data_IF_714730773458
#
_entry.id   IF_714730773458
#
_cell.length_a   1.000
_cell.length_b   1.000
_cell.length_c   1.000
_cell.angle_alpha   90.00
_cell.angle_beta   90.00
_cell.angle_gamma   90.00
#
_symmetry.space_group_name_H-M   'P 1'
#
loop_
_entity.id
_entity.type
_entity.pdbx_description
1 polymer ?
#
# COMPACT_ATOMS: atom_id res chain seq x y z
N UNK A 1 -7.94 -7.57 21.82
CA UNK A 1 -7.56 -8.27 20.33
C UNK A 1 -7.37 -9.75 20.11
N UNK A 2 -7.96 -10.56 21.46
CA UNK A 2 -7.80 -11.73 21.72
C UNK A 2 -8.80 -12.38 20.73
N UNK A 3 -8.30 -13.75 19.72
CA UNK A 3 -9.60 -14.43 19.38
C UNK A 3 -9.90 -13.25 17.80
N UNK A 4 -8.95 -12.58 17.27
CA UNK A 4 -9.11 -11.88 16.06
C UNK A 4 -8.60 -12.17 14.90
N UNK A 5 -8.58 -12.24 13.61
CA UNK A 5 -7.85 -11.81 12.37
C UNK A 5 -7.74 -10.82 11.93
N UNK A 6 -6.43 -10.24 11.26
CA UNK A 6 -5.95 -9.63 10.73
C UNK A 6 -5.39 -9.24 8.85
N UNK A 7 -6.44 -8.94 8.42
CA UNK A 7 -5.83 -8.95 6.51
C UNK A 7 -5.18 -7.44 6.59
N UNK A 8 -3.77 -7.39 6.23
CA UNK A 8 -3.30 -6.33 5.35
C UNK A 8 -3.00 -6.09 4.34
N UNK A 9 -3.83 -5.89 3.10
CA UNK A 9 -4.01 -5.96 2.39
C UNK A 9 -3.72 -4.85 1.28
N UNK A 10 -2.62 -5.00 0.10
CA UNK A 10 -1.91 -3.91 -0.46
C UNK A 10 -0.57 -4.37 -1.25
N UNK A 11 0.13 -2.98 -1.09
CA UNK A 11 1.64 -3.07 -1.73
C UNK A 11 2.80 -2.88 -0.45
N UNK A 12 3.88 -2.69 -1.02
CA UNK A 12 4.81 -2.64 -0.43
C UNK A 12 5.28 -1.67 0.78
N UNK A 13 4.04 -0.86 0.89
CA UNK A 13 4.37 -0.22 1.99
C UNK A 13 3.57 -0.73 3.20
N UNK A 14 2.32 -1.29 2.48
CA UNK A 14 1.81 -2.03 3.42
C UNK A 14 2.06 -3.44 4.30
N UNK A 15 3.33 -3.84 3.51
CA UNK A 15 4.27 -5.00 3.68
C UNK A 15 5.33 -4.34 4.72
N UNK A 16 5.50 -2.96 4.44
CA UNK A 16 6.42 -1.99 5.98
C UNK A 16 5.68 -2.10 7.18
N UNK A 17 4.43 -1.60 7.10
CA UNK A 17 3.65 -1.28 7.85
C UNK A 17 3.76 -2.63 8.88
N UNK A 18 3.27 -3.51 8.27
CA UNK A 18 3.11 -4.98 8.54
C UNK A 18 4.39 -5.36 9.87
N UNK A 19 5.43 -5.44 9.09
CA UNK A 19 6.56 -5.49 9.93
C UNK A 19 6.62 -4.53 10.90
N UNK A 20 6.42 -3.32 11.13
CA UNK A 20 6.33 -2.66 12.37
C UNK A 20 5.30 -2.75 13.43
N UNK A 21 4.31 -3.25 12.67
CA UNK A 21 3.03 -4.25 13.45
C UNK A 21 3.41 -5.01 14.38
N UNK A 22 4.34 -6.36 13.58
CA UNK A 22 4.81 -7.40 14.18
C UNK A 22 5.91 -6.79 15.36
N UNK A 23 6.94 -6.43 14.86
CA UNK A 23 8.06 -5.78 15.94
C UNK A 23 7.02 -5.12 17.41
N UNK A 24 6.02 -4.28 17.22
CA UNK A 24 5.52 -3.68 18.00
C UNK A 24 4.41 -4.92 18.85
N UNK A 25 4.49 -5.80 18.47
CA UNK A 25 3.29 -7.42 19.48
C UNK A 25 4.29 -7.96 19.85
N UNK A 26 5.49 -8.62 19.37
CA UNK A 26 6.35 -9.10 19.78
C UNK A 26 7.10 -8.64 20.70
N UNK A 27 6.77 -7.58 21.41
CA UNK A 27 7.18 -7.28 23.22
C UNK A 27 6.20 -7.85 23.85
N UNK A 28 4.94 -8.46 23.26
CA UNK A 28 3.97 -8.95 24.35
C UNK A 28 3.74 -10.68 23.73
N UNK A 29 4.07 -10.79 22.70
CA UNK A 29 4.24 -12.18 22.13
C UNK A 29 5.07 -12.64 21.26
N UNK A 30 5.59 -13.99 20.92
CA UNK A 30 5.98 -13.90 19.93
C UNK A 30 5.70 -14.52 18.69
N UNK A 31 5.78 -13.90 17.54
CA UNK A 31 5.30 -14.13 16.21
C UNK A 31 5.58 -15.52 16.21
N UNK A 32 4.90 -16.32 15.25
CA UNK A 32 5.30 -17.97 14.61
C UNK A 32 5.00 -17.68 13.28
N UNK A 33 5.27 -17.60 12.17
CA UNK A 33 5.30 -17.52 11.06
C UNK A 33 4.60 -18.77 10.54
N UNK A 34 3.15 -19.08 10.34
CA UNK A 34 2.51 -20.09 10.28
C UNK A 34 1.86 -20.49 8.37
N UNK A 35 1.88 -19.54 7.83
CA UNK A 35 2.35 -19.30 6.36
C UNK A 35 2.91 -18.18 5.92
N UNK A 36 3.54 -18.55 4.41
CA UNK A 36 3.93 -17.75 3.58
C UNK A 36 3.14 -18.55 1.79
N UNK A 37 3.82 -17.75 1.40
CA UNK A 37 4.03 -17.89 -0.28
C UNK A 37 5.31 -18.08 -0.61
N UNK A 38 5.06 -18.91 -1.84
CA UNK A 38 6.71 -19.20 -2.62
C UNK A 38 8.08 -18.00 -2.42
N UNK A 39 6.81 -16.84 -2.97
CA UNK A 39 7.90 -15.40 -2.62
C UNK A 39 8.11 -14.53 -1.94
N UNK A 40 7.44 -15.10 -0.86
CA UNK A 40 7.21 -14.65 0.61
C UNK A 40 6.36 -13.18 0.82
N UNK A 41 5.41 -13.01 -0.89
CA UNK A 41 4.57 -12.01 -0.70
C UNK A 41 3.27 -12.13 0.24
N UNK A 42 2.07 -13.08 0.07
CA UNK A 42 1.66 -13.45 0.87
C UNK A 42 2.30 -14.16 2.46
N UNK A 43 2.19 -13.26 3.50
CA UNK A 43 2.88 -14.29 4.90
C UNK A 43 1.15 -14.57 5.96
N UNK A 44 1.65 -15.32 7.19
CA UNK A 44 0.50 -14.92 8.21
C UNK A 44 1.72 -15.67 9.51
N UNK A 45 1.41 -14.60 10.42
CA UNK A 45 1.90 -14.67 11.60
C UNK A 45 0.83 -14.99 13.15
N UNK A 46 1.07 -15.91 13.70
CA UNK A 46 0.20 -16.39 14.59
C UNK A 46 1.18 -15.88 16.26
N UNK A 47 0.00 -15.39 17.33
CA UNK A 47 0.35 -15.13 18.42
C UNK A 47 -0.50 -15.92 18.91
N UNK A 48 0.49 -16.93 19.39
CA UNK A 48 -0.28 -18.44 20.56
C UNK A 48 -1.13 -17.91 21.60
N UNK A 49 -0.11 -16.85 22.30
CA UNK A 49 -0.68 -16.87 23.85
C UNK A 49 -2.33 -15.78 24.08
N UNK A 50 -2.35 -15.42 22.51
CA UNK A 50 -3.76 -14.26 22.30
C UNK A 50 -4.98 -15.01 21.16
N UNK A 51 -4.04 -16.46 21.10
CA UNK A 51 -4.77 -16.89 19.49
C UNK A 51 -4.98 -15.44 18.54
N UNK A 52 -3.95 -14.90 18.07
CA UNK A 52 -4.44 -13.51 17.47
C UNK A 52 -3.54 -14.03 16.17
N UNK A 53 -4.33 -13.68 14.61
CA UNK A 53 -3.52 -13.48 13.52
C UNK A 53 -3.48 -12.38 12.80
N UNK A 54 -1.83 -11.97 12.15
CA UNK A 54 -2.19 -11.28 11.37
C UNK A 54 -1.73 -11.50 9.73
N UNK A 55 -2.36 -11.25 9.18
CA UNK A 55 -1.83 -11.95 7.31
C UNK A 55 -1.77 -10.43 6.82
N UNK A 56 -0.71 -10.73 5.83
CA UNK A 56 0.26 -9.56 4.61
C UNK A 56 -0.61 -10.73 3.48
N UNK A 57 -1.70 -10.02 2.57
CA UNK A 57 -1.70 -9.90 1.48
C UNK A 57 -1.31 -9.12 0.58
N UNK A 58 -0.42 -9.67 -0.84
CA UNK A 58 -0.17 -8.98 -1.58
C UNK A 58 -1.14 -8.80 -2.89
N UNK A 59 -1.48 -7.82 -2.62
CA UNK A 59 -2.80 -6.89 -3.88
C UNK A 59 -2.07 -5.60 -4.41
N UNK A 60 -0.67 -5.17 -4.89
CA UNK A 60 -0.16 -3.94 -4.79
C UNK A 60 -1.50 -2.88 -5.36
N UNK A 61 -2.26 -3.36 -6.78
CA UNK A 61 -3.14 -2.83 -7.59
C UNK A 61 -4.25 -2.89 -7.10
N UNK A 62 -5.13 -3.84 -5.83
CA UNK A 62 -6.15 -4.22 -5.35
C UNK A 62 -6.86 -5.43 -6.33
N UNK A 63 -6.92 -4.91 -7.81
CA UNK A 63 -7.80 -5.66 -8.84
C UNK A 63 -6.64 -7.15 -9.84
N UNK A 64 -7.16 -7.68 -9.91
CA UNK A 64 -6.54 -8.70 -11.14
C UNK A 64 -5.35 -8.20 -11.97
N UNK A 65 -4.12 -8.41 -11.87
CA UNK A 65 -3.12 -7.94 -12.06
C UNK A 65 -1.58 -9.01 -12.48
N UNK A 66 -1.44 -8.51 -13.76
CA UNK A 66 -0.23 -9.53 -14.14
C UNK A 66 0.87 -8.83 -14.54
N UNK A 67 1.93 -8.87 -13.46
CA UNK A 67 3.30 -8.08 -13.26
C UNK A 67 4.36 -8.86 -13.99
N UNK A 68 5.08 -8.33 -14.89
CA UNK A 68 6.22 -8.91 -15.52
C UNK A 68 7.80 -8.23 -14.47
N UNK A 69 7.66 -8.07 -13.74
CA UNK A 69 8.87 -7.18 -12.89
C UNK A 69 9.80 -8.13 -12.27
N UNK A 70 10.72 -8.25 -12.03
CA UNK A 70 11.64 -8.99 -11.04
C UNK A 70 11.77 -8.21 -9.37
N UNK A 71 12.53 -8.91 -9.43
CA UNK A 71 12.88 -7.94 -7.65
C UNK A 71 13.89 -6.43 -7.50
N UNK A 72 14.69 -6.39 -8.39
CA UNK A 72 15.32 -5.55 -9.14
C UNK A 72 14.51 -4.24 -9.34
N UNK A 73 13.26 -4.87 -9.69
CA UNK A 73 12.50 -3.55 -10.62
C UNK A 73 12.44 -3.46 -12.20
N UNK A 74 13.37 -4.53 -12.69
CA UNK A 74 13.41 -4.69 -14.26
C UNK A 74 12.08 -5.51 -14.80
N UNK A 75 11.27 -4.78 -15.77
CA UNK A 75 10.38 -4.96 -16.29
C UNK A 75 10.13 -5.91 -17.82
N UNK A 76 9.98 -6.79 -18.01
CA UNK A 76 9.82 -7.47 -19.25
C UNK A 76 8.28 -7.08 -20.49
N UNK A 77 7.65 -6.56 -19.78
CA UNK A 77 6.52 -6.19 -20.37
C UNK A 77 5.85 -5.18 -19.45
N UNK A 78 4.95 -4.20 -20.43
CA UNK A 78 4.00 -3.80 -19.26
C UNK A 78 3.03 -5.20 -17.96
N UNK A 79 2.85 -4.04 -16.98
CA UNK A 79 2.01 -4.64 -16.47
C UNK A 79 0.11 -4.35 -16.94
N UNK A 80 -0.39 -5.85 -17.21
CA UNK A 80 -1.94 -5.77 -17.31
C UNK A 80 -3.07 -5.54 -15.88
N UNK A 81 -3.57 -5.00 -16.02
CA UNK A 81 -4.36 -4.78 -15.31
C UNK A 81 -5.87 -5.03 -15.59
N UNK A 82 -6.80 -5.84 -14.80
CA UNK A 82 -7.83 -6.24 -14.97
C UNK A 82 -9.71 -4.79 -14.34
N UNK A 83 -9.66 -3.82 -14.89
CA UNK A 83 -10.49 -3.21 -13.55
C UNK A 83 -11.79 -3.90 -13.02
N UNK A 84 -12.23 -4.50 -13.98
CA UNK A 84 -13.55 -5.21 -13.44
C UNK A 84 -13.35 -6.78 -12.54
N UNK A 85 -12.52 -6.60 -12.27
CA UNK A 85 -11.61 -8.34 -11.18
C UNK A 85 -10.94 -7.76 -10.23
N UNK A 86 -11.69 -8.26 -9.08
CA UNK A 86 -10.88 -7.50 -7.87
C UNK A 86 -9.89 -8.79 -7.51
N UNK A 87 -8.99 -8.68 -6.98
CA UNK A 87 -7.41 -9.56 -6.93
C UNK A 87 -8.21 -10.90 -6.18
N UNK A 88 -7.80 -11.75 -6.39
CA UNK A 88 -8.77 -13.26 -6.32
C UNK A 88 -7.91 -13.77 -4.99
N UNK A 89 -6.71 -13.38 -4.53
CA UNK A 89 -6.12 -13.78 -3.13
C UNK A 89 -6.98 -12.83 -2.31
N UNK A 90 -6.93 -11.98 -2.13
CA UNK A 90 -7.85 -11.52 -1.23
C UNK A 90 -8.82 -11.30 -0.93
N UNK A 91 -9.69 -11.44 -1.94
CA UNK A 91 -11.18 -11.85 -1.81
C UNK A 91 -11.31 -12.99 -1.42
N UNK A 92 -10.60 -14.21 -1.29
CA UNK A 92 -10.72 -15.47 -1.01
C UNK A 92 -10.63 -15.99 0.13
N UNK A 93 -9.94 -14.81 1.14
CA UNK A 93 -9.46 -14.47 2.53
C UNK A 93 -10.86 -13.87 3.46
N UNK A 94 -11.07 -12.46 2.39
CA UNK A 94 -11.36 -11.50 3.06
C UNK A 94 -12.53 -12.33 4.00
N UNK A 95 -13.14 -12.98 3.89
CA UNK A 95 -14.24 -13.34 5.08
C UNK A 95 -13.91 -13.92 6.48
N UNK A 96 -12.69 -14.52 6.58
CA UNK A 96 -11.85 -14.96 7.64
C UNK A 96 -11.70 -14.01 8.49
N UNK A 97 -11.59 -12.27 8.16
CA UNK A 97 -10.62 -10.96 8.92
C UNK A 97 -11.52 -10.68 9.81
N UNK A 98 -11.50 -10.63 10.72
CA UNK A 98 -12.14 -9.84 11.75
C UNK A 98 -11.75 -7.74 11.30
N UNK A 99 -10.71 -7.50 11.30
CA UNK A 99 -10.38 -6.09 10.54
C UNK A 99 -8.86 -6.52 9.33
N UNK A 100 -9.81 -5.72 8.71
CA UNK A 100 -8.61 -5.05 7.26
C UNK A 100 -8.63 -3.84 7.45
N UNK A 101 -7.20 -3.96 6.81
CA UNK A 101 -6.12 -2.81 6.95
C UNK A 101 -5.92 -2.60 5.42
N UNK A 102 -6.65 -2.08 4.75
CA UNK A 102 -6.18 -2.02 2.78
C UNK A 102 -5.78 -0.75 2.55
N UNK A 103 -4.84 -0.61 1.28
CA UNK A 103 -4.14 0.59 0.87
C UNK A 103 -3.95 0.05 -0.46
N UNK A 104 -3.63 0.87 -1.33
CA UNK A 104 -2.70 1.29 -3.16
C UNK A 104 -2.01 2.12 -3.28
N UNK A 105 -1.68 2.44 -4.31
CA UNK A 105 -1.92 4.18 -4.87
C UNK A 105 -0.35 3.62 -5.81
N UNK A 106 0.80 3.74 -5.11
CA UNK A 106 1.90 3.32 -5.59
C UNK A 106 1.85 2.47 -7.13
N UNK A 107 1.88 2.00 -6.78
CA UNK A 107 2.02 1.00 -8.22
C UNK A 107 1.06 1.78 -9.53
N UNK A 108 -0.07 2.30 -9.16
CA UNK A 108 -0.79 2.67 -10.71
C UNK A 108 -0.04 3.79 -11.49
N UNK A 109 1.18 4.32 -10.72
CA UNK A 109 1.76 5.28 -11.19
C UNK A 109 3.16 4.23 -12.13
N UNK A 110 2.85 3.29 -12.47
CA UNK A 110 3.48 2.60 -13.04
C UNK A 110 2.95 2.46 -14.71
N UNK A 111 3.67 2.12 -15.89
CA UNK A 111 3.66 1.72 -17.09
C UNK A 111 2.58 0.70 -16.86
N UNK A 112 1.08 0.73 -17.64
CA UNK A 112 0.28 -0.44 -17.19
C UNK A 112 -0.62 -0.23 -19.00
N UNK A 113 -1.36 -1.26 -19.16
CA UNK A 113 -2.08 -1.52 -19.94
C UNK A 113 -3.52 -2.09 -19.41
N UNK A 114 -4.26 -1.35 -19.94
CA UNK A 114 -5.99 -1.61 -18.98
C UNK A 114 -6.89 -2.37 -19.91
N UNK A 115 -7.48 -3.30 -19.00
CA UNK A 115 -8.70 -3.96 -19.30
C UNK A 115 -9.84 -4.52 -18.86
N UNK A 116 -11.44 -4.09 -19.40
CA UNK A 116 -12.43 -4.45 -18.44
C UNK A 116 -13.22 -5.11 -19.80
N UNK A 117 -13.82 -6.23 -19.01
CA UNK A 117 -14.55 -7.30 -19.74
C UNK A 117 -13.82 -8.00 -20.79
N UNK A 118 -12.68 -8.69 -20.53
CA UNK A 118 -11.99 -8.63 -21.93
C UNK A 118 -10.98 -7.87 -23.02
N UNK A 119 -11.56 -6.47 -23.16
CA UNK A 119 -11.51 -6.18 -23.64
C UNK A 119 -10.13 -4.53 -23.31
N UNK A 120 -9.22 -4.52 -24.05
CA UNK A 120 -8.20 -3.23 -23.82
C UNK A 120 -9.19 -1.67 -23.80
N UNK A 121 -9.48 -1.15 -23.11
CA UNK A 121 -9.64 -0.23 -22.71
C UNK A 121 -8.60 1.12 -23.00
N UNK A 122 -7.34 0.96 -22.65
CA UNK A 122 -6.01 1.66 -22.79
C UNK A 122 -5.19 1.27 -22.21
N UNK A 123 -4.49 2.70 -21.69
CA UNK A 123 -2.88 2.58 -21.10
C UNK A 123 -2.46 3.40 -20.27
N UNK A 124 -1.78 3.88 -19.47
CA UNK A 124 -0.74 4.52 -19.05
C UNK A 124 0.71 4.24 -19.20
N UNK A 125 1.00 5.71 -20.35
CA UNK A 125 2.90 5.44 -20.62
C UNK A 125 2.76 4.64 -21.07
N UNK A 126 2.30 3.98 -22.45
CA UNK A 126 2.73 2.91 -23.57
C UNK A 126 2.88 3.97 -24.25
N UNK A 127 4.05 4.34 -24.51
CA UNK A 127 4.87 4.81 -25.48
C UNK A 127 4.74 3.99 -26.59
N UNK A 128 4.74 4.53 -27.73
CA UNK A 128 5.03 3.50 -29.15
C UNK A 128 3.71 2.43 -29.45
N UNK A 129 2.69 2.63 -28.79
CA UNK A 129 1.48 1.46 -28.71
C UNK A 129 0.28 2.35 -29.38
N UNK A 130 -0.26 1.52 -30.16
CA UNK A 130 -1.45 2.30 -30.62
C UNK A 130 -2.81 2.03 -29.72
N UNK A 131 -2.19 2.64 -28.50
CA UNK A 131 -3.54 2.14 -27.40
C UNK A 131 -3.52 3.66 -27.23
N UNK A 132 -4.64 4.12 -26.55
CA UNK A 132 -5.29 5.29 -25.91
C UNK A 132 -4.95 5.01 -24.40
N UNK A 133 -3.98 6.23 -24.41
CA UNK A 133 -3.81 6.91 -22.71
C UNK A 133 -5.17 7.63 -22.02
N UNK A 134 -5.09 6.96 -20.94
CA UNK A 134 -6.47 6.79 -20.44
C UNK A 134 -6.11 7.43 -18.94
N UNK A 135 -4.50 7.50 -18.49
CA UNK A 135 -3.52 8.19 -17.49
C UNK A 135 -4.09 7.37 -16.01
N UNK A 136 -3.03 7.11 -15.05
CA UNK A 136 -3.48 6.73 -14.01
C UNK A 136 -4.35 7.10 -12.97
N UNK A 137 -5.28 8.25 -13.26
CA UNK A 137 -6.39 9.19 -12.54
C UNK A 137 -7.78 8.41 -12.63
N UNK A 138 -7.94 8.30 -14.02
CA UNK A 138 -9.02 7.16 -14.24
C UNK A 138 -9.35 5.83 -13.62
N UNK A 139 -7.62 4.91 -13.57
CA UNK A 139 -8.34 3.58 -13.32
C UNK A 139 -7.53 3.71 -11.39
N UNK A 140 -7.33 4.57 -10.85
CA UNK A 140 -7.26 4.37 -9.98
C UNK A 140 -8.39 4.59 -8.75
N UNK A 141 -9.13 5.97 -9.45
CA UNK A 141 -10.54 5.87 -8.82
C UNK A 141 -11.54 4.57 -9.36
N UNK A 142 -11.48 4.27 -10.28
CA UNK A 142 -12.04 3.03 -10.96
C UNK A 142 -12.04 1.65 -10.32
N UNK A 143 -10.63 1.76 -9.84
CA UNK A 143 -10.61 0.51 -9.09
C UNK A 143 -10.98 0.97 -7.40
N UNK A 144 -10.75 1.89 -7.02
CA UNK A 144 -11.48 2.50 -5.87
C UNK A 144 -13.21 2.13 -5.59
N UNK A 145 -13.44 2.67 -6.66
CA UNK A 145 -14.81 2.28 -7.01
C UNK A 145 -15.20 0.90 -6.41
N UNK A 146 -14.21 -0.47 -7.03
CA UNK A 146 -14.73 -1.58 -7.15
C UNK A 146 -14.68 -1.92 -6.16
N UNK A 147 -13.06 -2.56 -5.62
CA UNK A 147 -13.12 -2.39 -4.16
C UNK A 147 -13.85 -1.48 -2.63
N UNK A 148 -14.56 -0.30 -2.90
CA UNK A 148 -15.35 -0.06 -2.01
C UNK A 148 -16.43 -0.42 -2.00
N UNK A 149 -17.09 -0.89 -3.21
CA UNK A 149 -18.27 -1.40 -3.77
C UNK A 149 -18.18 -2.62 -3.17
N UNK A 150 -17.40 -3.93 -3.38
CA UNK A 150 -17.07 -4.87 -2.62
C UNK A 150 -17.55 -4.63 -1.28
N UNK A 151 -16.45 -4.09 -0.53
CA UNK A 151 -16.52 -3.87 0.85
C UNK A 151 -18.00 -3.51 1.20
N UNK A 152 -18.82 -2.58 0.81
CA UNK A 152 -19.87 -2.21 1.22
C UNK A 152 -20.70 -3.43 0.85
N UNK A 153 -20.77 -4.24 0.00
CA UNK A 153 -22.04 -5.39 -0.37
C UNK A 153 -21.56 -6.80 0.13
N UNK A 154 -20.18 -6.70 0.50
CA UNK A 154 -19.82 -8.21 1.58
C UNK A 154 -20.58 -8.46 2.09
N UNK A 155 -21.07 -9.85 2.49
CA UNK A 155 -22.07 -10.24 3.10
C UNK A 155 -21.20 -10.45 4.69
N UNK A 156 -20.17 -10.62 4.87
CA UNK A 156 -19.22 -10.77 6.08
C UNK A 156 -18.68 -8.89 5.95
N UNK A 157 -18.83 -8.74 7.48
CA UNK A 157 -18.45 -7.31 7.84
C UNK A 157 -17.68 -7.05 8.78
N UNK A 158 -16.12 -7.36 8.64
CA UNK A 158 -15.08 -6.92 9.72
C UNK A 158 -14.84 -5.11 9.39
N UNK A 159 -14.31 -4.90 10.72
CA UNK A 159 -14.21 -3.25 10.24
C UNK A 159 -13.17 -3.15 9.67
N UNK A 160 -13.19 -2.25 8.73
CA UNK A 160 -11.96 -2.03 6.82
C UNK A 160 -11.59 -0.72 7.56
N UNK A 161 -10.14 -0.75 7.46
CA UNK A 161 -9.54 0.70 7.92
C UNK A 161 -8.81 1.05 6.16
N UNK A 162 -9.11 2.25 5.42
CA UNK A 162 -8.69 2.41 4.47
C UNK A 162 -7.34 3.35 4.72
N UNK A 163 -6.26 2.47 4.18
CA UNK A 163 -4.92 3.50 4.37
C UNK A 163 -5.33 4.62 3.17
N UNK A 164 -4.77 5.66 3.26
CA UNK A 164 -4.55 7.02 2.72
C UNK A 164 -3.24 6.90 2.32
N UNK A 165 -3.03 7.89 1.34
CA UNK A 165 -1.57 7.90 0.30
C UNK A 165 -0.23 7.68 1.52
N UNK A 166 1.02 6.74 1.46
CA UNK A 166 2.21 7.31 1.76
C UNK A 166 2.88 7.71 0.90
N UNK A 167 3.40 8.73 1.79
CA UNK A 167 4.49 9.94 0.54
C UNK A 167 5.83 9.44 0.59
N UNK A 168 6.39 9.54 -0.72
CA UNK A 168 7.68 9.47 -0.77
C UNK A 168 8.95 10.58 -0.43
N UNK A 169 10.10 10.99 -0.25
CA UNK A 169 10.52 12.23 -0.17
C UNK A 169 11.70 11.85 -1.00
N UNK A 170 11.61 11.38 -1.75
CA UNK A 170 12.90 11.76 -2.98
C UNK A 170 13.03 13.42 -3.48
N UNK A 171 14.34 13.27 -3.84
CA UNK A 171 14.76 14.80 -4.00
C UNK A 171 15.69 14.69 -4.83
N UNK A 172 16.01 15.64 -5.62
CA UNK A 172 16.88 15.83 -6.71
C UNK A 172 17.11 14.34 -7.55
N UNK A 173 15.95 14.31 -7.97
CA UNK A 173 15.23 13.05 -8.83
C UNK A 173 14.35 12.13 -7.97
N UNK A 174 14.40 10.91 -9.15
CA UNK A 174 12.90 9.99 -8.66
C UNK A 174 14.22 8.24 -8.06
N UNK A 175 13.57 7.28 -8.09
CA UNK A 175 13.75 6.16 -7.22
C UNK A 175 14.56 5.96 -8.53
N UNK A 176 14.37 6.15 -10.02
CA UNK A 176 15.02 5.52 -11.42
C UNK A 176 15.79 6.66 -12.08
N UNK A 177 16.14 7.71 -11.42
CA UNK A 177 16.73 8.81 -11.51
C UNK A 177 17.72 9.09 -10.89
N UNK A 178 18.15 8.53 -9.76
CA UNK A 178 18.93 9.11 -8.73
C UNK A 178 18.14 10.05 -7.72
N UNK A 179 16.92 10.23 -7.18
CA UNK A 179 16.84 10.60 -6.01
C UNK A 179 17.22 10.03 -4.87
N UNK A 180 17.10 11.84 -3.41
CA UNK A 180 17.52 11.29 -2.31
C UNK A 180 17.21 11.78 -1.51
N UNK A 181 16.81 11.00 -0.12
CA UNK A 181 16.15 11.78 0.66
C UNK A 181 17.11 11.97 2.60
N UNK A 182 17.96 12.63 1.95
CA UNK A 182 19.09 12.99 2.89
C UNK A 182 18.90 13.57 3.80
N UNK A 183 17.30 14.28 4.43
CA UNK A 183 17.26 14.93 5.24
C UNK A 183 17.10 14.04 6.29
N UNK A 184 17.29 14.68 7.97
CA UNK A 184 17.65 13.88 9.49
C UNK A 184 17.20 15.06 10.39
N UNK A 185 16.15 15.38 10.10
CA UNK A 185 15.24 16.29 10.86
C UNK A 185 13.87 16.06 9.94
N UNK A 186 12.74 16.03 11.21
CA UNK A 186 11.32 16.25 10.18
C UNK A 186 11.45 17.79 9.69
N UNK A 187 10.33 18.32 9.01
CA UNK A 187 10.46 19.40 8.36
C UNK A 187 9.13 20.05 9.53
N UNK A 188 9.79 21.66 9.48
CA UNK A 188 8.67 22.38 10.27
C UNK A 188 7.46 22.45 9.54
N UNK A 189 6.63 22.88 10.25
CA UNK A 189 5.22 23.51 9.99
C UNK A 189 5.47 24.94 8.81
N UNK A 190 4.73 24.22 7.96
CA UNK A 190 5.13 25.18 6.33
C UNK A 190 5.81 24.66 5.60
N UNK A 191 7.17 23.71 6.14
CA UNK A 191 7.99 23.80 5.24
C UNK A 191 7.51 23.08 3.90
N UNK A 192 6.53 22.02 4.35
CA UNK A 192 6.37 20.74 3.58
C UNK A 192 4.74 20.88 2.52
N UNK A 193 4.74 20.99 1.58
CA UNK A 193 2.93 21.33 1.30
C UNK A 193 2.77 20.56 0.15
N UNK A 194 3.35 19.60 0.07
CA UNK A 194 3.26 18.17 -0.17
C UNK A 194 3.43 17.98 -1.81
N UNK A 195 3.52 17.11 -3.05
CA UNK A 195 3.92 17.30 -4.80
C UNK A 195 2.68 17.38 -5.09
N UNK A 196 2.67 17.23 -6.32
CA UNK A 196 1.62 17.81 -7.13
C UNK A 196 0.85 16.02 -6.95
N UNK A 197 1.59 15.09 -7.50
CA UNK A 197 0.94 13.55 -7.34
C UNK A 197 0.10 13.31 -5.90
N UNK A 198 0.95 13.45 -4.85
CA UNK A 198 0.12 13.04 -3.73
C UNK A 198 -0.73 14.07 -3.49
N UNK A 199 -0.85 15.03 -4.07
CA UNK A 199 -2.43 15.66 -3.84
C UNK A 199 -3.68 14.91 -4.82
N UNK A 200 -2.84 15.12 -6.26
CA UNK A 200 -3.77 14.27 -6.89
C UNK A 200 -4.14 12.72 -6.47
N UNK A 201 -3.39 12.10 -5.69
CA UNK A 201 -3.39 10.32 -5.27
C UNK A 201 -4.41 10.09 -3.98
N UNK A 202 -4.07 11.28 -2.67
CA UNK A 202 -4.85 11.56 -2.24
C UNK A 202 -5.93 12.38 -2.03
N UNK A 203 -6.65 12.82 -3.14
CA UNK A 203 -7.72 13.60 -3.40
C UNK A 203 -8.68 12.47 -3.76
N UNK A 204 -8.29 11.63 -4.68
CA UNK A 204 -9.00 10.96 -5.01
C UNK A 204 -9.26 9.59 -4.00
N UNK A 205 -8.34 9.15 -3.45
CA UNK A 205 -8.95 8.58 -2.44
C UNK A 205 -9.88 8.76 -1.12
N UNK A 206 -9.79 9.99 -1.03
CA UNK A 206 -10.81 11.05 -0.28
C UNK A 206 -12.03 10.79 -0.91
N UNK A 207 -12.01 11.22 -2.21
CA UNK A 207 -13.27 11.54 -2.74
C UNK A 207 -13.90 10.09 -2.99
N UNK A 208 -13.59 9.15 -3.24
CA UNK A 208 -14.03 8.06 -3.33
C UNK A 208 -14.42 7.21 -1.73
N UNK A 209 -13.52 7.26 -0.53
CA UNK A 209 -14.19 7.07 0.34
C UNK A 209 -15.32 8.13 0.97
N UNK A 210 -15.70 8.98 0.59
CA UNK A 210 -16.27 10.21 1.07
C UNK A 210 -17.94 9.11 -0.07
N UNK A 211 -17.65 9.19 -1.22
CA UNK A 211 -18.96 8.40 -1.50
C UNK A 211 -19.39 7.55 -1.09
N UNK A 212 -18.23 6.68 -0.65
CA UNK A 212 -18.82 4.97 -0.13
C UNK A 212 -19.49 4.69 1.23
N UNK A 213 -18.89 5.92 1.92
CA UNK A 213 -19.62 6.43 3.24
C UNK A 213 -20.65 6.24 3.25
N UNK A 214 -20.90 7.93 2.32
CA UNK A 214 -22.53 8.61 2.32
C UNK A 214 -23.33 7.54 1.30
N UNK A 215 -23.20 6.43 0.60
CA UNK A 215 -23.68 5.49 -0.36
C UNK A 215 -24.47 4.47 1.37
N UNK A 216 -22.85 3.96 2.06
CA UNK A 216 -23.50 2.84 2.82
C UNK A 216 -24.40 3.84 4.24
N UNK A 217 -24.43 4.83 4.12
CA UNK A 217 -25.20 5.48 5.58
C UNK A 217 -26.67 5.30 5.15
N UNK A 218 -26.75 5.69 3.71
CA UNK A 218 -27.79 5.57 3.07
C UNK A 218 -28.54 4.46 2.58
N UNK A 219 -27.84 3.28 3.00
CA UNK A 219 -28.30 1.54 3.13
C UNK A 219 -28.59 1.66 3.99
N UNK A 220 -29.47 0.35 4.73
CA UNK A 220 -29.75 -0.33 5.94
C UNK A 220 -28.71 -0.88 5.98
N UNK A 221 -27.33 -1.36 5.55
CA UNK A 221 -26.43 -2.18 6.00
C UNK A 221 -25.65 -1.25 6.71
N UNK A 222 -25.11 -1.87 7.95
CA UNK A 222 -23.65 -1.52 8.52
C UNK A 222 -22.54 -1.85 8.03
N UNK A 223 -21.89 -0.93 7.43
CA UNK A 223 -20.48 -0.98 6.99
C UNK A 223 -19.77 -0.50 7.92
N UNK A 224 -18.71 -0.81 8.34
CA UNK A 224 -17.75 -0.43 9.31
C UNK A 224 -16.52 -0.21 8.41
N UNK A 225 -17.02 0.76 7.99
CA UNK A 225 -15.66 1.53 7.18
C UNK A 225 -15.15 3.12 7.98
N UNK A 226 -13.77 2.87 8.00
CA UNK A 226 -13.07 3.91 8.48
C UNK A 226 -12.05 4.30 8.12
N UNK A 227 -11.77 5.56 7.71
CA UNK A 227 -10.28 6.36 7.04
C UNK A 227 -9.48 6.42 8.45
N UNK A 228 -7.91 5.65 7.87
CA UNK A 228 -7.04 6.03 8.26
C UNK A 228 -6.35 6.60 7.95
N UNK A 229 -6.16 8.11 7.89
CA UNK A 229 -5.66 8.84 7.18
C UNK A 229 -4.01 9.16 8.08
N UNK A 230 -2.91 8.76 7.39
CA UNK A 230 -1.59 8.44 7.94
C UNK A 230 -1.02 9.60 6.78
N UNK A 231 -1.28 10.59 5.88
CA UNK A 231 -0.70 11.25 4.80
C UNK A 231 -0.13 12.41 6.03
N UNK A 232 -0.94 13.41 6.65
CA UNK A 232 -0.34 14.31 7.33
C UNK A 232 0.93 13.94 8.32
N UNK A 233 0.95 12.94 8.79
CA UNK A 233 1.88 12.41 10.38
C UNK A 233 3.55 12.28 9.26
N UNK A 234 2.98 11.17 7.93
CA UNK A 234 3.63 11.12 7.24
C UNK A 234 4.79 12.06 6.07
N UNK A 235 4.03 12.89 6.05
CA UNK A 235 4.11 14.10 5.01
C UNK A 235 5.35 15.15 5.35
N UNK A 236 5.42 15.01 6.86
CA UNK A 236 5.99 15.74 7.94
C UNK A 236 7.52 14.71 8.42
N UNK A 237 7.60 13.79 8.08
CA UNK A 237 8.67 12.97 8.47
C UNK A 237 9.43 12.47 6.91
N UNK A 238 10.29 13.50 6.83
CA UNK A 238 11.40 13.16 5.45
C UNK A 238 12.62 12.24 6.25
N UNK A 239 13.03 12.10 6.98
CA UNK A 239 14.47 11.79 8.10
C UNK A 239 13.51 9.76 8.30
N UNK A 240 12.52 10.15 7.80
CA UNK A 240 12.06 8.39 8.39
C UNK A 240 12.41 7.25 7.36
N UNK A 241 12.72 7.67 5.97
CA UNK A 241 12.94 6.59 5.43
C UNK A 241 14.86 6.03 4.96
N UNK A 242 14.31 4.79 4.71
CA UNK A 242 15.64 3.43 4.59
C UNK A 242 16.79 4.28 4.18
N UNK A 243 16.78 4.98 2.87
CA UNK A 243 17.38 5.81 1.66
C UNK A 243 18.46 5.33 1.85
N UNK A 244 19.84 4.52 1.49
CA UNK A 244 20.86 4.44 0.91
C UNK A 244 20.62 2.95 1.67
N UNK A 245 19.90 2.48 2.71
CA UNK A 245 20.07 1.51 3.36
C UNK A 245 18.99 0.42 3.34
N UNK A 246 18.17 0.04 2.30
CA UNK A 246 17.52 -0.73 1.32
C UNK A 246 17.80 -2.19 1.77
N UNK A 247 19.51 -2.49 1.30
CA UNK A 247 19.71 -3.26 1.92
C UNK A 247 21.07 -3.55 2.97
N UNK A 248 21.32 -4.29 3.22
CA UNK A 248 22.08 -5.31 4.57
C UNK A 248 23.44 -4.83 4.11
N UNK A 249 24.35 -3.56 4.57
CA UNK A 249 25.34 -3.30 3.87
C UNK A 249 25.71 -2.53 2.54
N UNK A 250 25.20 -1.70 2.14
CA UNK A 250 24.73 -1.16 0.82
C UNK A 250 26.20 -0.48 -0.16
N UNK A 251 27.34 -0.03 1.04
CA UNK A 251 28.38 0.37 0.65
C UNK A 251 29.79 -0.55 0.29
N UNK A 252 29.40 -2.06 1.05
CA UNK A 252 30.20 -2.81 0.91
C UNK A 252 30.73 -3.63 -0.64
N UNK A 253 30.10 -3.26 -1.37
CA UNK A 253 31.13 -3.76 -2.60
C UNK A 253 31.06 -2.32 -3.29
N UNK A 254 31.24 -1.60 -2.83
CA UNK A 254 32.29 -0.43 -3.86
C UNK A 254 31.37 0.23 -4.92
N UNK A 255 31.76 1.18 -5.62
CA UNK A 255 30.95 1.60 -6.99
C UNK A 255 31.80 0.52 -7.97
N UNK A 256 32.09 -0.47 -8.14
CA UNK A 256 32.69 -1.48 -8.60
C UNK A 256 32.31 -1.41 -10.28
N UNK A 257 30.96 -0.84 -10.36
CA UNK A 257 30.45 -0.99 -11.77
C UNK A 257 30.06 0.43 -12.41
N UNK A 258 30.47 1.54 -11.62
CA UNK A 258 30.28 3.17 -11.72
C UNK A 258 28.86 3.70 -11.13
N UNK A 259 27.92 2.34 -10.91
CA UNK A 259 26.37 2.65 -10.25
C UNK A 259 26.78 3.20 -8.66
N UNK A 260 25.64 4.30 -8.44
CA UNK A 260 25.58 4.62 -7.26
C UNK A 260 24.39 4.16 -6.62
N UNK A 261 24.63 3.96 -5.26
CA UNK A 261 23.97 2.96 -4.55
C UNK A 261 22.49 4.03 -4.30
N UNK A 262 21.21 3.05 -4.89
CA UNK A 262 19.87 3.09 -4.97
C UNK A 262 19.71 3.59 -3.56
N UNK A 263 19.04 5.02 -3.33
CA UNK A 263 18.24 5.61 -2.35
C UNK A 263 17.02 5.09 -2.45
N UNK A 264 16.27 4.56 -1.16
CA UNK A 264 14.75 3.73 -0.81
C UNK A 264 14.00 4.98 -0.26
N UNK A 265 13.23 6.07 -1.18
CA UNK A 265 12.98 7.38 -0.20
C UNK A 265 11.30 6.96 0.02
N UNK A 266 10.85 5.72 -0.18
CA UNK A 266 9.43 5.73 -0.16
C UNK A 266 9.00 4.68 0.83
N UNK A 267 9.73 3.65 1.26
CA UNK A 267 9.47 2.45 2.28
C UNK A 267 10.50 3.36 4.00
N UNK A 268 9.98 2.96 4.71
CA UNK A 268 10.12 4.06 5.88
C UNK A 268 11.26 2.49 6.82
N UNK A 269 12.39 3.08 7.58
CA UNK A 269 12.55 2.31 8.92
C UNK A 269 11.76 1.88 9.56
N UNK A 270 12.31 0.93 9.98
CA UNK A 270 12.01 -0.12 11.10
C UNK A 270 12.87 -0.05 12.77
N UNK A 271 12.51 0.34 13.76
CA UNK A 271 11.33 1.58 13.78
C UNK A 271 11.62 2.84 13.70
N UNK A 272 10.54 3.25 13.30
CA UNK A 272 10.40 4.94 12.71
C UNK A 272 9.22 4.90 12.99
N UNK A 273 8.84 6.42 11.74
CA UNK A 273 7.59 7.05 11.96
C UNK A 273 6.36 6.34 11.85
N UNK A 274 6.47 4.80 10.48
CA UNK A 274 5.31 3.67 10.27
C UNK A 274 4.98 2.95 11.81
N UNK A 275 5.37 3.45 12.88
CA UNK A 275 4.96 2.67 14.23
C UNK A 275 3.99 3.68 14.37
N UNK A 276 3.98 5.06 14.31
CA UNK A 276 2.58 6.12 14.59
C UNK A 276 1.88 5.74 13.48
N UNK A 277 1.39 5.03 12.63
CA UNK A 277 0.35 4.41 11.86
C UNK A 277 -0.55 3.60 12.47
N UNK A 278 0.31 2.47 13.18
CA UNK A 278 0.14 1.12 13.84
C UNK A 278 -0.76 2.09 15.50
N UNK A 279 -0.49 3.06 15.85
CA UNK A 279 -0.97 3.61 17.31
C UNK A 279 -2.06 4.52 16.68
N UNK A 280 -2.12 5.13 15.11
CA UNK A 280 -3.53 5.43 15.00
C UNK A 280 -4.91 4.26 14.47
N UNK A 281 -4.53 3.21 13.85
CA UNK A 281 -4.94 1.76 14.41
C UNK A 281 -6.01 1.92 15.04
N UNK A 282 -4.77 1.49 16.06
CA UNK A 282 -5.25 1.22 17.51
C UNK A 282 -6.59 2.02 18.17
N UNK A 283 -5.85 3.45 17.91
CA UNK A 283 -6.99 4.09 18.11
C UNK A 283 -8.48 4.22 17.52
N UNK A 284 -8.49 3.63 16.52
CA UNK A 284 -9.35 3.59 15.16
C UNK A 284 -9.90 2.52 15.85
N UNK A 285 -9.61 1.91 16.46
CA UNK A 285 -10.11 0.16 16.62
C UNK A 285 -10.56 0.52 17.83
N UNK A 286 -9.88 0.95 19.20
CA UNK A 286 -10.55 0.48 20.35
C UNK A 286 -11.78 1.25 20.37
N UNK A 287 -11.16 2.64 19.96
CA UNK A 287 -12.61 3.31 20.24
C UNK A 287 -13.93 3.19 19.09
#
# INVERSE_FOLDING_TARGET
MRNKAWGLIGDSILRNQVQSLICLLSKADEPVEVYHDKEFKNRRWHFQSYNFTVSLVWAPFLVKSEVFENENGESTSEIQLHLDILEPTWISQYERFDYVVIAGGQWFLKTAVYWESDKVLGCHHCQDKNLTEVGFEHLYRRTLQEVLKFISSAHHKPVVLFRTWAPDHFENGEWFSGGTCNRVLPYKKGEYGGKYMEHVMRGIELEEFNKAVTAANSSRDVVKLKLLDTYSISSMRPDGHAGPYRMFHPFAQGNKDGSSVQNDCLHWCVPGPIDAWNDLIMKLVLN
#
